data_IF_279667662252
#
_entry.id   IF_279667662252
#
_cell.length_a   1.000
_cell.length_b   1.000
_cell.length_c   1.000
_cell.angle_alpha   90.00
_cell.angle_beta   90.00
_cell.angle_gamma   90.00
#
_symmetry.space_group_name_H-M   'P 1'
#
loop_
_entity.id
_entity.type
_entity.pdbx_description
1 polymer ?
#
# COMPACT_ATOMS: atom_id res chain seq x y z
N UNK A 1 -13.92 11.62 13.82
CA UNK A 1 -13.51 11.55 12.39
C UNK A 1 -14.10 10.26 11.55
N UNK A 2 -14.12 11.16 10.49
CA UNK A 2 -15.00 10.09 9.11
C UNK A 2 -13.98 9.08 8.66
N UNK A 3 -13.63 8.09 8.94
CA UNK A 3 -13.17 6.80 8.48
C UNK A 3 -13.17 6.60 7.00
N UNK A 4 -12.69 6.54 6.08
CA UNK A 4 -12.84 6.14 4.73
C UNK A 4 -13.46 4.37 4.70
N UNK A 5 -14.68 4.42 4.16
CA UNK A 5 -14.75 2.63 3.84
C UNK A 5 -14.24 1.98 2.38
N UNK A 6 -13.66 0.94 2.76
CA UNK A 6 -13.23 -0.30 1.37
C UNK A 6 -14.07 0.81 -0.13
N UNK A 7 -15.21 0.70 0.15
CA UNK A 7 -16.30 0.88 -1.21
C UNK A 7 -15.67 2.43 -1.83
N UNK A 8 -15.38 3.60 -0.54
CA UNK A 8 -15.30 5.23 -1.02
C UNK A 8 -14.05 4.48 -1.54
N UNK A 9 -12.90 4.14 -0.72
CA UNK A 9 -11.25 4.16 -1.78
C UNK A 9 -11.60 3.28 -2.87
N UNK A 10 -11.76 2.41 -3.05
CA UNK A 10 -12.33 1.71 -4.10
C UNK A 10 -13.17 2.46 -5.33
N UNK A 11 -13.46 3.23 -5.04
CA UNK A 11 -14.39 4.69 -5.91
C UNK A 11 -13.42 5.44 -6.65
N UNK A 12 -12.54 5.66 -5.65
CA UNK A 12 -11.32 7.03 -5.96
C UNK A 12 -9.87 6.08 -6.79
N UNK A 13 -10.37 4.52 -7.59
CA UNK A 13 -9.47 4.39 -8.45
C UNK A 13 -10.11 4.82 -10.14
N UNK A 14 -11.54 5.57 -9.68
CA UNK A 14 -11.72 6.05 -11.55
C UNK A 14 -11.31 7.26 -11.51
N UNK A 15 -10.87 7.95 -10.99
CA UNK A 15 -9.97 9.27 -11.15
C UNK A 15 -8.19 8.91 -10.57
N UNK A 16 -7.48 9.99 -11.39
CA UNK A 16 -6.20 10.52 -11.70
C UNK A 16 -5.38 10.42 -10.79
N UNK A 17 -5.58 10.49 -9.44
CA UNK A 17 -4.80 10.58 -8.42
C UNK A 17 -5.70 9.96 -7.11
N UNK A 18 -4.83 9.84 -6.29
CA UNK A 18 -5.54 9.27 -4.91
C UNK A 18 -5.93 9.96 -4.40
N UNK A 19 -6.54 9.11 -3.26
CA UNK A 19 -7.41 10.17 -2.31
C UNK A 19 -6.39 11.17 -1.55
N UNK A 20 -6.86 12.61 -1.45
CA UNK A 20 -5.89 13.39 -0.69
C UNK A 20 -6.46 13.26 0.99
N UNK A 21 -5.24 13.09 2.00
CA UNK A 21 -5.75 13.07 3.21
C UNK A 21 -5.64 11.72 3.76
N UNK A 22 -5.25 10.93 3.00
CA UNK A 22 -4.71 9.51 3.49
C UNK A 22 -3.59 8.55 3.65
N UNK A 23 -2.84 8.20 4.26
CA UNK A 23 -1.57 7.47 4.61
C UNK A 23 -1.06 7.53 3.31
N UNK A 24 0.67 7.23 3.37
CA UNK A 24 1.41 6.78 2.53
C UNK A 24 0.97 5.06 1.67
N UNK A 25 0.54 4.66 2.70
CA UNK A 25 0.26 3.37 2.97
C UNK A 25 -0.74 3.16 1.68
N UNK A 26 -2.04 3.47 2.20
CA UNK A 26 -2.80 3.72 1.03
C UNK A 26 -2.60 4.32 0.04
N UNK A 27 -1.93 5.67 -0.28
CA UNK A 27 -1.50 5.47 -1.51
C UNK A 27 -0.80 4.85 -2.17
N UNK A 28 -0.02 4.13 -2.11
CA UNK A 28 0.58 2.64 -2.26
C UNK A 28 -0.34 1.90 -2.81
N UNK A 29 -1.30 1.54 -2.32
CA UNK A 29 -2.35 0.58 -2.68
C UNK A 29 -3.05 1.10 -3.43
N UNK A 30 -3.56 2.26 -4.00
CA UNK A 30 -3.87 3.31 -5.24
C UNK A 30 -3.36 3.18 -6.41
N UNK A 31 -1.78 3.48 -6.22
CA UNK A 31 -0.72 2.73 -7.44
C UNK A 31 -0.70 1.50 -7.63
N UNK A 32 -0.58 0.49 -7.05
CA UNK A 32 -0.97 -0.77 -7.40
C UNK A 32 -1.80 -1.15 -8.13
N UNK A 33 -2.92 -0.55 -7.96
CA UNK A 33 -4.69 -1.01 -8.49
C UNK A 33 -4.34 -0.40 -9.64
N UNK A 34 -3.26 1.26 -10.51
CA UNK A 34 -3.44 1.49 -11.19
C UNK A 34 -2.11 0.78 -12.12
N UNK A 35 -1.63 -0.01 -11.26
CA UNK A 35 -0.36 -0.66 -12.27
C UNK A 35 1.28 0.28 -12.22
N UNK A 36 0.93 1.15 -11.09
CA UNK A 36 2.22 1.93 -11.47
C UNK A 36 3.06 1.67 -10.01
N UNK A 37 3.64 0.33 -10.08
CA UNK A 37 4.54 -0.61 -8.95
C UNK A 37 5.53 -0.30 -8.11
N UNK A 38 6.21 1.09 -9.06
CA UNK A 38 7.58 1.61 -9.05
C UNK A 38 7.06 2.61 -7.64
N UNK A 39 6.22 3.58 -8.04
CA UNK A 39 5.45 4.52 -7.35
C UNK A 39 4.90 3.96 -5.37
N UNK A 40 3.70 2.67 -6.09
CA UNK A 40 3.40 1.72 -4.81
C UNK A 40 4.43 1.29 -3.82
N UNK A 41 5.28 0.80 -3.93
CA UNK A 41 7.02 0.56 -3.48
C UNK A 41 7.58 1.53 -2.81
N UNK A 42 7.70 3.33 -3.82
CA UNK A 42 8.39 4.10 -3.21
C UNK A 42 7.39 4.67 -1.77
N UNK A 43 6.45 4.93 -1.88
CA UNK A 43 5.10 5.16 -0.80
C UNK A 43 5.10 4.28 0.19
N UNK A 44 5.13 3.05 0.08
CA UNK A 44 5.10 2.19 1.24
C UNK A 44 6.61 1.90 2.12
N UNK A 45 7.32 2.35 1.26
CA UNK A 45 8.98 2.18 2.23
C UNK A 45 9.05 3.78 2.68
N UNK A 46 8.68 5.02 2.55
CA UNK A 46 8.66 6.29 3.03
C UNK A 46 7.37 6.10 3.99
N UNK A 47 6.58 4.86 4.24
CA UNK A 47 6.20 5.21 5.30
C UNK A 47 6.34 4.11 6.36
N UNK A 48 7.54 5.14 7.27
CA UNK A 48 8.46 3.76 8.41
C UNK A 48 7.36 3.68 9.29
N UNK A 49 6.35 3.13 9.39
CA UNK A 49 5.93 2.16 10.24
C UNK A 49 5.06 0.39 9.71
N UNK A 50 4.18 0.21 10.95
CA UNK A 50 4.00 -1.21 10.64
C UNK A 50 3.08 -1.18 9.74
N UNK A 51 2.45 0.01 8.87
CA UNK A 51 1.07 -0.32 8.15
C UNK A 51 1.74 0.12 6.82
N UNK A 52 3.01 0.99 6.73
CA UNK A 52 3.98 0.80 5.87
C UNK A 52 4.40 -0.62 5.25
N UNK A 53 5.07 -1.27 6.13
CA UNK A 53 5.57 -2.73 5.92
C UNK A 53 4.58 -3.36 6.04
N UNK A 54 3.82 -3.50 6.06
CA UNK A 54 2.85 -4.46 5.89
C UNK A 54 1.98 -4.59 4.62
N UNK A 55 1.84 -3.18 3.75
CA UNK A 55 1.98 -2.59 2.17
C UNK A 55 2.84 -3.24 1.80
N UNK A 56 3.99 -3.18 1.96
CA UNK A 56 5.34 -3.21 1.32
C UNK A 56 5.28 -5.06 0.84
N UNK A 57 5.62 -5.36 2.48
CA UNK A 57 5.18 -6.79 2.08
C UNK A 57 3.73 -7.25 0.86
N UNK A 58 2.95 -7.08 0.99
CA UNK A 58 1.99 -7.47 0.08
C UNK A 58 2.57 -7.27 -1.10
N UNK A 59 2.75 -6.17 -1.62
CA UNK A 59 3.25 -5.66 -2.85
C UNK A 59 4.23 -6.63 -3.57
N UNK A 60 5.58 -7.36 -2.98
CA UNK A 60 6.27 -8.20 -3.04
C UNK A 60 5.83 -9.47 -3.03
N UNK A 61 4.50 -9.77 -2.48
CA UNK A 61 3.65 -11.07 -2.80
C UNK A 61 3.32 -11.56 -3.68
N UNK A 62 2.71 -9.97 -4.44
CA UNK A 62 2.08 -9.70 -5.59
C UNK A 62 2.98 -9.96 -6.64
N UNK A 63 4.01 -9.86 -6.49
CA UNK A 63 5.74 -9.41 -7.41
C UNK A 63 6.05 -10.97 -7.40
N UNK A 64 5.69 -11.95 -6.60
CA UNK A 64 6.11 -13.69 -6.27
C UNK A 64 7.63 -13.46 -5.65
N UNK A 65 7.77 -12.78 -5.03
CA UNK A 65 9.14 -12.43 -4.06
C UNK A 65 8.58 -12.91 -2.52
N UNK A 66 8.47 -14.25 -2.00
CA UNK A 66 8.47 -14.65 -0.92
C UNK A 66 9.27 -14.55 0.04
N UNK A 67 10.34 -14.43 -0.36
CA UNK A 67 11.38 -13.41 0.74
C UNK A 67 11.62 -12.13 0.94
N UNK A 68 11.10 -11.70 0.39
CA UNK A 68 10.84 -9.72 0.64
C UNK A 68 9.64 -10.09 1.40
N UNK A 69 8.55 -10.21 0.95
CA UNK A 69 7.46 -10.70 1.22
C UNK A 69 7.61 -10.67 2.82
N UNK A 70 8.04 -11.91 3.40
CA UNK A 70 8.19 -12.01 4.45
C UNK A 70 9.28 -10.85 5.58
N UNK A 71 10.43 -10.66 4.70
CA UNK A 71 10.92 -9.70 5.90
C UNK A 71 10.27 -8.43 6.30
N UNK A 72 9.61 -8.23 5.53
CA UNK A 72 8.11 -7.11 5.21
C UNK A 72 7.25 -7.56 6.28
N UNK A 73 6.66 -8.70 6.32
CA UNK A 73 5.21 -8.80 7.46
C UNK A 73 6.03 -9.16 8.45
N UNK A 74 7.37 -9.61 8.86
CA UNK A 74 8.15 -9.53 9.96
C UNK A 74 8.39 -8.50 10.76
N UNK A 75 8.76 -7.28 10.01
CA UNK A 75 8.78 -5.73 10.18
C UNK A 75 7.27 -5.09 10.68
N UNK A 76 6.35 -5.54 9.93
CA UNK A 76 4.74 -5.15 10.25
C UNK A 76 4.17 -5.48 11.59
N UNK A 77 4.94 -6.63 12.21
CA UNK A 77 4.73 -7.94 12.91
C UNK A 77 2.81 -8.39 12.52
N UNK A 78 2.61 -8.46 11.37
CA UNK A 78 1.85 -9.11 10.96
C UNK A 78 1.34 -9.70 9.32
N UNK A 79 0.94 -10.45 8.85
CA UNK A 79 0.84 -10.99 7.24
C UNK A 79 -0.10 -10.00 7.20
#
# INVERSE_FOLDING_TARGET
>A
MNTMTFQEFEATLRGDAPPAGVGRALQALWYDAKGNWAEAHRLAQEEENATGAWVHAYLHRVEGDPGNAAYWYRRANQP
#
